data_IF_016191005216
#
_entry.id   IF_016191005216
#
_cell.length_a   1.000
_cell.length_b   1.000
_cell.length_c   1.000
_cell.angle_alpha   90.00
_cell.angle_beta   90.00
_cell.angle_gamma   90.00
#
_symmetry.space_group_name_H-M   'P 1'
#
loop_
_entity.id
_entity.type
_entity.pdbx_description
1 polymer ?
#
# COMPACT_ATOMS: atom_id res chain seq x y z
N UNK A 1 -7.71 50.25 26.80
CA UNK A 1 -6.74 49.17 26.44
C UNK A 1 -5.97 50.58 25.47
N UNK A 2 -4.85 50.92 25.67
CA UNK A 2 -4.61 51.72 24.30
C UNK A 2 -4.15 50.98 23.34
N UNK A 3 -4.78 50.35 21.73
CA UNK A 3 -4.08 49.97 20.83
C UNK A 3 -2.74 50.62 20.76
N UNK A 4 -1.90 49.33 21.23
CA UNK A 4 -0.39 49.69 20.22
C UNK A 4 0.14 50.27 19.09
N UNK A 5 -1.13 48.96 18.26
CA UNK A 5 -0.56 49.62 16.44
C UNK A 5 -0.92 51.29 15.97
N UNK A 6 -1.95 51.58 16.81
CA UNK A 6 -2.65 52.91 16.67
C UNK A 6 -1.85 54.00 17.71
N UNK A 7 -0.83 53.69 18.53
CA UNK A 7 0.19 54.60 19.46
C UNK A 7 1.07 54.73 18.62
N UNK A 8 1.49 53.44 17.78
CA UNK A 8 2.85 53.19 17.64
C UNK A 8 2.73 53.86 15.66
N UNK A 9 1.69 53.96 15.07
CA UNK A 9 1.60 54.74 14.46
C UNK A 9 1.60 56.22 14.65
N UNK A 10 0.71 56.89 14.86
CA UNK A 10 0.27 58.15 15.44
C UNK A 10 1.58 58.88 16.06
N UNK A 11 2.25 58.61 16.81
CA UNK A 11 3.44 58.54 17.70
C UNK A 11 4.39 58.80 16.40
N UNK A 12 4.93 57.72 15.31
CA UNK A 12 5.69 57.95 14.15
C UNK A 12 5.37 59.04 13.60
N UNK A 13 4.03 59.30 13.10
CA UNK A 13 3.30 60.10 12.45
C UNK A 13 3.60 62.00 12.97
N UNK A 14 3.58 61.92 13.84
CA UNK A 14 3.88 63.18 14.97
C UNK A 14 5.61 63.08 15.04
N UNK A 15 6.39 62.45 15.24
CA UNK A 15 7.55 62.55 15.62
C UNK A 15 8.38 62.80 13.95
N UNK A 16 7.65 62.45 12.90
CA UNK A 16 8.10 62.93 11.20
C UNK A 16 7.58 64.23 11.08
N UNK A 17 6.56 64.27 11.85
CA UNK A 17 6.18 66.28 11.63
C UNK A 17 6.95 67.04 11.88
N UNK A 18 7.07 66.97 13.54
CA UNK A 18 8.21 67.08 14.57
C UNK A 18 9.57 67.74 14.07
N UNK A 19 10.28 66.71 13.42
CA UNK A 19 11.45 66.55 12.45
C UNK A 19 10.89 67.51 11.04
N UNK A 20 10.16 67.44 10.49
CA UNK A 20 9.79 68.34 9.51
C UNK A 20 9.94 69.75 10.29
N UNK A 21 9.26 70.01 10.98
CA UNK A 21 8.83 71.71 11.06
C UNK A 21 10.09 72.20 11.97
N UNK A 22 11.03 71.26 13.00
CA UNK A 22 12.44 71.44 13.21
C UNK A 22 13.23 71.31 11.96
N UNK A 23 13.52 70.90 11.05
CA UNK A 23 14.22 71.44 10.04
C UNK A 23 13.65 72.94 9.22
N UNK A 24 12.33 72.70 9.10
CA UNK A 24 12.01 74.62 8.46
C UNK A 24 12.15 75.06 9.29
N UNK A 25 12.06 75.04 10.76
CA UNK A 25 12.41 76.10 11.92
C UNK A 25 13.77 76.46 11.57
N UNK A 26 14.71 75.79 12.10
CA UNK A 26 16.02 75.61 11.68
C UNK A 26 16.85 76.43 10.17
N UNK A 27 16.10 76.27 9.39
CA UNK A 27 16.15 77.02 7.73
C UNK A 27 15.40 78.46 7.98
N UNK A 28 14.51 78.76 8.99
CA UNK A 28 14.06 80.04 8.95
C UNK A 28 13.23 80.49 8.29
N UNK A 29 12.22 78.99 7.77
CA UNK A 29 11.04 79.45 6.98
C UNK A 29 9.87 79.07 7.56
N UNK A 30 9.84 79.13 9.03
CA UNK A 30 8.95 78.67 9.54
C UNK A 30 9.19 78.93 11.16
N UNK A 31 8.07 80.14 11.50
CA UNK A 31 8.17 80.63 12.68
C UNK A 31 8.28 79.81 14.21
N UNK A 32 8.70 80.20 15.51
CA UNK A 32 8.75 79.80 16.18
C UNK A 32 7.29 79.16 16.97
N UNK A 33 6.05 79.98 16.58
CA UNK A 33 4.57 79.43 16.82
C UNK A 33 4.12 78.66 16.36
N UNK A 34 4.72 78.36 14.81
CA UNK A 34 4.25 77.57 14.10
C UNK A 34 4.69 76.13 14.51
N UNK A 35 6.15 76.23 14.59
CA UNK A 35 7.24 75.20 14.83
C UNK A 35 6.61 74.70 16.52
N UNK A 36 6.18 75.11 17.66
CA UNK A 36 5.88 74.10 18.71
C UNK A 36 4.09 73.96 18.95
N UNK A 37 3.49 74.43 17.38
CA UNK A 37 2.42 73.67 17.26
C UNK A 37 1.99 72.30 16.10
N UNK A 38 3.46 72.38 15.48
CA UNK A 38 3.72 71.24 15.31
C UNK A 38 4.26 70.20 15.73
N UNK A 39 5.03 70.44 16.65
CA UNK A 39 5.78 69.48 17.97
C UNK A 39 5.19 69.07 19.13
N UNK A 40 4.07 69.77 18.95
CA UNK A 40 3.13 69.93 20.42
C UNK A 40 2.28 68.22 20.23
N UNK A 41 1.97 68.04 19.79
CA UNK A 41 1.42 66.19 19.19
C UNK A 41 2.31 65.64 19.80
N UNK A 42 3.69 65.24 19.16
CA UNK A 42 5.10 64.69 19.56
C UNK A 42 5.11 64.70 20.97
N UNK A 43 5.51 66.10 21.33
CA UNK A 43 5.94 66.09 22.75
C UNK A 43 4.58 65.73 23.99
N UNK A 44 3.38 65.79 23.24
CA UNK A 44 2.47 65.07 24.36
C UNK A 44 2.30 63.63 24.18
N UNK A 45 2.89 63.07 23.42
CA UNK A 45 2.91 61.08 23.00
C UNK A 45 3.91 61.19 23.85
N UNK A 46 5.39 61.62 23.78
CA UNK A 46 6.91 61.27 24.20
C UNK A 46 6.89 62.28 25.64
N UNK A 47 5.79 62.79 26.54
CA UNK A 47 6.12 62.88 27.79
C UNK A 47 5.53 62.09 28.40
N UNK A 48 4.31 61.46 28.03
CA UNK A 48 3.89 60.17 28.49
C UNK A 48 4.71 58.71 28.75
N UNK A 49 5.63 58.60 29.63
CA UNK A 49 6.18 57.48 30.22
C UNK A 49 5.73 56.35 29.78
N UNK A 50 3.79 56.01 30.15
CA UNK A 50 3.04 54.89 29.65
C UNK A 50 3.15 54.73 28.45
N UNK A 51 3.66 56.06 27.67
CA UNK A 51 3.56 55.07 26.07
C UNK A 51 4.81 54.69 25.66
N UNK A 52 5.74 55.55 25.68
CA UNK A 52 7.04 54.79 25.83
C UNK A 52 7.26 52.97 26.44
N UNK A 53 6.57 53.04 27.60
CA UNK A 53 6.60 51.65 28.53
C UNK A 53 5.39 50.53 27.16
N UNK A 54 4.30 51.24 27.20
CA UNK A 54 3.63 50.25 26.03
C UNK A 54 4.31 50.29 24.70
N UNK A 55 4.94 51.05 24.27
CA UNK A 55 5.90 50.19 22.81
C UNK A 55 6.91 49.64 22.92
N UNK A 56 7.60 50.02 24.17
CA UNK A 56 8.72 49.22 25.06
C UNK A 56 8.78 47.37 24.96
N UNK A 57 7.34 47.44 25.91
CA UNK A 57 6.60 46.20 25.96
C UNK A 57 5.91 45.40 25.25
N UNK A 58 5.58 46.05 24.28
CA UNK A 58 4.90 45.72 22.65
C UNK A 58 6.17 45.10 21.66
N UNK A 59 7.53 45.89 22.02
CA UNK A 59 8.17 45.45 21.30
C UNK A 59 9.08 44.01 21.61
N UNK A 60 9.43 44.13 23.01
CA UNK A 60 9.80 42.63 23.41
C UNK A 60 9.20 41.85 23.40
N UNK A 61 8.08 41.51 23.73
CA UNK A 61 6.90 40.87 23.53
C UNK A 61 7.27 40.03 22.18
N UNK A 62 7.48 40.96 21.02
CA UNK A 62 6.98 40.93 19.37
C UNK A 62 8.22 39.82 19.04
N UNK A 63 9.70 40.58 20.05
CA UNK A 63 10.91 39.65 19.75
C UNK A 63 11.13 38.37 20.36
N UNK A 64 10.38 38.54 21.47
CA UNK A 64 10.58 37.13 22.27
C UNK A 64 9.43 36.24 21.28
N UNK A 65 8.20 36.57 20.85
CA UNK A 65 7.61 35.86 19.67
C UNK A 65 8.31 35.52 18.63
N UNK A 66 9.34 36.34 17.77
CA UNK A 66 10.08 36.03 16.63
C UNK A 66 10.86 35.09 16.84
N UNK A 67 11.03 34.93 18.05
CA UNK A 67 12.55 34.34 18.48
C UNK A 67 11.85 32.47 19.08
N UNK A 68 10.82 32.15 19.92
CA UNK A 68 9.69 31.21 19.72
C UNK A 68 9.42 30.85 18.34
N UNK A 69 9.09 32.24 17.11
CA UNK A 69 9.00 31.21 15.85
C UNK A 69 9.78 30.43 15.19
N UNK A 70 11.48 31.45 15.44
CA UNK A 70 12.47 30.49 14.74
C UNK A 70 12.82 29.47 15.50
N UNK A 71 12.77 29.41 16.88
CA UNK A 71 13.38 28.14 17.02
C UNK A 71 12.10 26.85 16.67
N UNK A 72 10.76 27.04 16.76
CA UNK A 72 9.58 26.55 15.67
C UNK A 72 10.60 25.83 14.65
N UNK A 73 10.70 26.85 13.93
CA UNK A 73 10.69 26.49 11.81
C UNK A 73 11.71 25.82 12.04
N UNK A 74 13.42 26.32 12.93
CA UNK A 74 14.44 25.30 13.20
C UNK A 74 14.07 23.38 13.50
N UNK A 75 12.74 23.29 14.34
CA UNK A 75 12.36 22.63 14.30
C UNK A 75 11.85 21.82 13.72
N UNK A 76 11.47 22.06 13.38
CA UNK A 76 10.35 21.50 11.54
C UNK A 76 11.55 21.02 10.38
N UNK A 77 12.20 22.52 10.12
CA UNK A 77 13.17 22.34 9.21
C UNK A 77 13.80 20.65 9.46
N UNK A 78 14.18 20.71 10.90
CA UNK A 78 15.09 19.54 11.19
C UNK A 78 14.31 17.90 11.23
N UNK A 79 12.64 17.68 11.78
CA UNK A 79 12.30 17.25 11.00
C UNK A 79 11.73 16.98 9.47
N UNK A 80 11.65 17.93 8.86
CA UNK A 80 11.46 17.54 7.81
C UNK A 80 12.69 16.69 6.60
N UNK A 81 13.74 17.29 6.94
CA UNK A 81 15.05 16.69 6.69
C UNK A 81 15.18 15.20 7.06
N UNK A 82 14.96 14.85 8.28
CA UNK A 82 14.81 13.58 8.65
C UNK A 82 14.32 12.70 8.09
N UNK A 83 12.93 12.90 7.72
CA UNK A 83 11.67 12.82 7.41
C UNK A 83 12.30 12.10 5.77
N UNK A 84 12.87 13.51 5.29
CA UNK A 84 13.28 13.34 4.08
C UNK A 84 14.29 12.01 3.68
N UNK A 85 15.26 11.85 4.52
CA UNK A 85 16.70 10.97 4.79
C UNK A 85 15.64 9.71 4.71
N UNK A 86 15.11 9.18 5.87
CA UNK A 86 14.01 8.38 6.23
C UNK A 86 13.40 7.90 4.83
N UNK A 87 12.47 8.72 4.19
CA UNK A 87 11.98 8.54 3.09
C UNK A 87 12.61 8.15 1.56
N UNK A 88 13.89 8.73 1.69
CA UNK A 88 14.98 8.43 0.59
C UNK A 88 15.80 6.82 0.85
N UNK A 89 16.09 6.81 2.24
CA UNK A 89 16.10 4.90 2.56
C UNK A 89 15.31 4.11 2.19
N UNK A 90 13.85 4.21 2.36
CA UNK A 90 12.71 4.05 2.29
C UNK A 90 12.02 3.54 0.46
N UNK A 91 12.56 4.08 -0.64
CA UNK A 91 12.39 4.34 -1.47
C UNK A 91 13.17 2.75 -2.37
N UNK A 92 13.94 3.06 -1.95
CA UNK A 92 15.01 1.88 -2.67
C UNK A 92 14.55 0.35 -2.48
N UNK A 93 14.12 0.06 -0.99
CA UNK A 93 13.41 -1.15 -0.41
C UNK A 93 11.97 -1.44 -0.92
N UNK A 94 11.34 0.18 -1.45
CA UNK A 94 9.61 -0.18 -2.24
C UNK A 94 10.12 -0.80 -3.17
N UNK A 95 10.99 -0.02 -4.10
CA UNK A 95 11.09 -0.33 -4.93
C UNK A 95 11.65 -2.09 -5.71
N UNK A 96 12.58 -2.44 -4.58
CA UNK A 96 12.94 -4.00 -4.46
C UNK A 96 11.94 -5.20 -4.69
N UNK A 97 10.88 -4.74 -3.50
CA UNK A 97 9.26 -5.28 -2.99
C UNK A 97 8.77 -5.19 -3.92
N UNK A 98 8.69 -3.94 -5.15
CA UNK A 98 7.49 -3.91 -6.08
C UNK A 98 8.06 -4.93 -7.45
N UNK A 99 9.85 -5.20 -7.34
CA UNK A 99 10.13 -5.82 -8.45
C UNK A 99 10.04 -7.56 -7.80
N UNK A 100 10.02 -7.21 -6.93
CA UNK A 100 9.93 -8.82 -6.09
C UNK A 100 8.49 -9.16 -6.45
N UNK A 101 7.58 -8.54 -6.32
CA UNK A 101 6.33 -9.14 -6.07
C UNK A 101 6.09 -9.23 -7.82
N UNK A 102 6.41 -8.10 -8.79
CA UNK A 102 6.25 -8.28 -10.47
C UNK A 102 6.85 -9.50 -10.57
N UNK A 103 8.31 -9.86 -10.71
CA UNK A 103 8.75 -11.14 -10.70
C UNK A 103 8.60 -12.46 -10.67
N UNK A 104 7.66 -12.76 -9.77
CA UNK A 104 7.26 -14.18 -9.07
C UNK A 104 5.90 -13.67 -9.87
N UNK A 105 5.10 -12.56 -9.87
CA UNK A 105 3.53 -12.55 -10.57
C UNK A 105 3.46 -13.00 -11.61
N UNK A 106 4.41 -13.72 -12.41
CA UNK A 106 4.69 -14.39 -13.56
C UNK A 106 4.76 -15.67 -13.42
N UNK A 107 4.49 -16.21 -12.55
CA UNK A 107 5.62 -17.72 -11.94
C UNK A 107 4.25 -18.67 -11.45
N UNK A 108 3.39 -18.21 -10.57
CA UNK A 108 2.92 -18.67 -9.26
C UNK A 108 1.13 -18.33 -8.96
N UNK A 109 0.54 -18.53 -8.91
CA UNK A 109 -1.07 -17.99 -8.65
C UNK A 109 -1.15 -16.93 -8.13
N UNK A 110 -2.54 -15.84 -8.86
CA UNK A 110 -2.66 -14.45 -8.81
C UNK A 110 -2.56 -14.33 -7.39
N UNK A 111 -3.60 -15.46 -6.23
CA UNK A 111 -3.72 -15.08 -4.92
C UNK A 111 -2.73 -14.49 -4.20
N UNK A 112 -2.21 -14.72 -4.29
CA UNK A 112 -0.29 -15.18 -3.56
C UNK A 112 0.18 -13.85 -4.07
N UNK A 113 0.03 -13.49 -5.31
CA UNK A 113 0.54 -11.91 -5.39
C UNK A 113 0.17 -10.67 -4.67
N UNK A 114 -1.54 -10.93 -4.48
CA UNK A 114 -1.95 -9.82 -3.87
C UNK A 114 -1.90 -9.71 -2.86
N UNK A 115 -2.14 -11.19 -2.17
CA UNK A 115 -1.78 -10.84 -0.66
C UNK A 115 -0.16 -10.41 -0.29
N UNK A 116 0.79 -10.94 -1.31
CA UNK A 116 2.02 -10.00 -1.14
C UNK A 116 1.59 -8.55 -1.27
N UNK A 117 1.75 -8.07 -2.67
CA UNK A 117 1.60 -7.06 -2.88
C UNK A 117 0.89 -5.80 -1.49
N UNK A 118 -0.15 -6.59 -0.92
CA UNK A 118 -1.45 -5.87 0.44
C UNK A 118 -0.09 -5.79 1.45
N UNK A 119 0.54 -6.75 1.45
CA UNK A 119 1.78 -6.68 2.71
C UNK A 119 2.54 -5.71 2.71
N UNK A 120 2.93 -5.85 1.00
CA UNK A 120 3.70 -4.70 1.23
C UNK A 120 3.07 -3.54 0.79
N UNK A 121 2.02 -2.76 0.78
CA UNK A 121 1.94 -1.82 0.17
C UNK A 121 1.79 -1.29 -1.19
N UNK A 122 2.16 -2.32 -1.75
CA UNK A 122 1.89 -1.79 -3.46
C UNK A 122 1.36 -2.62 -4.06
N UNK A 123 1.48 -1.76 -5.12
CA UNK A 123 0.44 -1.45 -6.54
C UNK A 123 0.46 -2.84 -7.05
N UNK A 124 -0.64 -3.54 -7.76
CA UNK A 124 -0.23 -4.49 -8.93
C UNK A 124 -0.76 -3.73 -9.70
N UNK A 125 -0.36 -3.52 -10.95
CA UNK A 125 -0.44 -2.96 -12.32
C UNK A 125 -0.62 -3.62 -13.49
N UNK A 126 -0.44 -4.87 -12.98
CA UNK A 126 -0.48 -6.07 -14.44
C UNK A 126 -1.46 -7.24 -14.39
N UNK A 127 -1.74 -7.09 -12.81
CA UNK A 127 -3.06 -8.19 -12.71
C UNK A 127 -4.89 -7.71 -13.19
N UNK A 128 -5.27 -7.98 -13.71
CA UNK A 128 -6.99 -8.34 -14.23
C UNK A 128 -7.74 -8.75 -13.14
N UNK A 129 -8.83 -7.95 -12.91
CA UNK A 129 -9.86 -8.38 -11.57
C UNK A 129 -10.07 -9.71 -11.46
N UNK A 130 -10.06 -10.17 -9.89
CA UNK A 130 -10.18 -11.38 -9.89
C UNK A 130 -11.19 -12.35 -10.57
N UNK A 131 -11.19 -12.89 -11.64
CA UNK A 131 -12.29 -13.35 -12.58
C UNK A 131 -11.32 -14.93 -11.68
N UNK A 132 -12.16 -15.89 -11.00
CA UNK A 132 -12.50 -16.83 -10.60
C UNK A 132 -11.16 -17.94 -11.73
N UNK A 133 -10.14 -17.97 -11.65
CA UNK A 133 -9.14 -18.72 -12.07
C UNK A 133 -9.27 -20.11 -12.31
N UNK A 134 -9.76 -20.49 -11.14
CA UNK A 134 -10.27 -21.60 -11.01
C UNK A 134 -11.10 -22.91 -11.99
N UNK A 135 -12.04 -22.10 -12.39
CA UNK A 135 -12.96 -22.81 -12.99
C UNK A 135 -12.59 -22.97 -14.54
N UNK A 136 -11.52 -22.93 -15.18
CA UNK A 136 -11.59 -23.20 -16.81
C UNK A 136 -10.44 -24.38 -16.17
N UNK A 137 -9.91 -24.53 -15.06
CA UNK A 137 -9.41 -25.95 -15.07
C UNK A 137 -9.98 -26.66 -14.32
N UNK A 138 -10.93 -26.30 -13.83
CA UNK A 138 -12.01 -27.49 -13.12
C UNK A 138 -12.91 -27.99 -14.12
N UNK A 139 -13.69 -27.31 -14.78
CA UNK A 139 -14.46 -27.84 -15.84
C UNK A 139 -13.74 -29.10 -17.05
N UNK A 140 -12.40 -28.67 -17.53
CA UNK A 140 -12.21 -29.45 -18.82
C UNK A 140 -11.76 -30.58 -17.57
N UNK A 141 -11.18 -30.37 -16.15
CA UNK A 141 -10.77 -31.20 -15.39
C UNK A 141 -11.75 -32.63 -15.03
N UNK A 142 -13.08 -31.51 -14.70
CA UNK A 142 -14.18 -32.60 -14.16
C UNK A 142 -14.81 -33.09 -15.55
N UNK A 143 -14.98 -32.61 -16.78
CA UNK A 143 -15.27 -33.44 -18.33
C UNK A 143 -14.42 -34.71 -18.32
N UNK A 144 -12.59 -34.93 -18.16
CA UNK A 144 -12.08 -35.74 -18.15
C UNK A 144 -11.86 -36.85 -16.89
N UNK A 145 -12.04 -36.06 -15.77
CA UNK A 145 -12.82 -37.10 -15.06
C UNK A 145 -13.60 -38.00 -14.97
N UNK A 146 -15.11 -37.15 -15.28
CA UNK A 146 -15.89 -37.60 -15.33
C UNK A 146 -16.58 -39.19 -17.07
N UNK A 147 -15.61 -38.36 -18.05
CA UNK A 147 -15.32 -39.39 -18.85
C UNK A 147 -14.51 -40.35 -19.06
N UNK A 148 -13.23 -40.75 -18.41
CA UNK A 148 -12.62 -41.38 -17.52
C UNK A 148 -13.77 -42.93 -15.98
N UNK A 149 -14.31 -41.87 -16.00
CA UNK A 149 -15.34 -42.62 -14.99
C UNK A 149 -16.84 -43.58 -15.95
N UNK A 150 -16.55 -42.87 -16.88
CA UNK A 150 -17.96 -43.50 -17.71
C UNK A 150 -16.92 -44.79 -18.34
N UNK A 151 -15.67 -44.69 -18.87
CA UNK A 151 -15.25 -45.42 -19.66
C UNK A 151 -14.84 -46.34 -18.68
N UNK A 152 -14.20 -46.25 -17.27
CA UNK A 152 -14.02 -47.36 -16.47
C UNK A 152 -15.13 -48.39 -15.93
N UNK A 153 -16.57 -47.60 -15.87
CA UNK A 153 -17.90 -48.11 -15.71
C UNK A 153 -18.04 -48.67 -16.95
N UNK A 154 -18.08 -48.78 -17.96
CA UNK A 154 -17.75 -49.39 -19.36
C UNK A 154 -16.97 -50.77 -19.20
N UNK A 155 -15.71 -50.67 -18.98
CA UNK A 155 -14.81 -51.82 -18.88
C UNK A 155 -15.30 -52.80 -17.80
N UNK A 156 -15.41 -52.39 -16.74
CA UNK A 156 -16.10 -52.86 -15.86
C UNK A 156 -17.56 -53.66 -15.69
N UNK A 157 -17.93 -53.11 -16.71
CA UNK A 157 -19.52 -54.23 -17.30
C UNK A 157 -18.90 -54.86 -18.16
N UNK A 158 -17.88 -55.26 -18.37
CA UNK A 158 -17.61 -56.19 -19.70
C UNK A 158 -17.13 -57.50 -18.72
N UNK A 159 -18.51 -58.28 -18.89
CA UNK A 159 -18.49 -59.86 -18.06
C UNK A 159 -17.70 -60.51 -19.26
N UNK A 160 -16.47 -60.76 -18.78
CA UNK A 160 -15.84 -62.09 -20.21
C UNK A 160 -16.32 -63.15 -19.86
N UNK A 161 -17.18 -64.00 -20.39
CA UNK A 161 -17.89 -65.19 -20.68
C UNK A 161 -16.99 -66.03 -21.33
N UNK A 162 -15.86 -66.90 -20.79
CA UNK A 162 -15.40 -68.15 -21.42
C UNK A 162 -16.45 -69.40 -21.65
N UNK A 163 -16.50 -69.73 -22.68
CA UNK A 163 -16.66 -71.35 -23.05
C UNK A 163 -15.77 -72.49 -22.81
N UNK A 164 -16.05 -73.16 -21.75
CA UNK A 164 -15.04 -74.29 -21.11
C UNK A 164 -14.87 -75.57 -22.21
N UNK A 165 -14.09 -76.27 -22.25
CA UNK A 165 -14.44 -77.73 -23.23
C UNK A 165 -15.08 -78.86 -22.22
N UNK A 166 -15.36 -79.46 -23.16
CA UNK A 166 -16.24 -80.40 -22.97
C UNK A 166 -15.41 -81.48 -21.67
N UNK A 167 -16.30 -81.24 -19.94
CA UNK A 167 -15.78 -82.02 -19.14
C UNK A 167 -15.16 -84.06 -19.52
N UNK A 168 -14.79 -84.68 -19.11
CA UNK A 168 -14.70 -85.88 -19.21
C UNK A 168 -15.00 -86.49 -18.14
N UNK A 169 -15.41 -87.83 -17.55
CA UNK A 169 -15.07 -88.93 -16.81
C UNK A 169 -13.81 -89.65 -16.40
N UNK A 170 -13.27 -90.31 -15.64
CA UNK A 170 -12.54 -91.00 -15.28
C UNK A 170 -12.74 -92.24 -15.57
N UNK A 171 -12.88 -93.51 -16.47
CA UNK A 171 -13.34 -94.65 -16.04
C UNK A 171 -13.69 -95.29 -15.41
N UNK A 172 -12.05 -95.31 -14.37
CA UNK A 172 -12.14 -95.86 -13.05
C UNK A 172 -12.20 -95.12 -11.33
N UNK A 173 -13.17 -93.91 -11.83
CA UNK A 173 -13.40 -92.81 -10.69
C UNK A 173 -14.72 -92.82 -10.35
N UNK A 174 -15.11 -93.51 -8.69
CA UNK A 174 -16.39 -93.53 -8.49
C UNK A 174 -16.56 -92.13 -7.77
N UNK A 175 -16.04 -91.32 -7.82
CA UNK A 175 -16.51 -90.10 -7.05
C UNK A 175 -17.34 -89.44 -8.11
N UNK A 176 -17.45 -89.57 -8.85
CA UNK A 176 -19.08 -88.66 -9.96
C UNK A 176 -18.74 -86.70 -10.75
N UNK A 177 -16.76 -87.22 -10.38
CA UNK A 177 -16.12 -85.60 -10.75
C UNK A 177 -16.02 -85.65 -12.09
N UNK A 178 -15.88 -84.79 -12.76
CA UNK A 178 -15.55 -84.39 -14.08
C UNK A 178 -14.47 -83.51 -14.11
N UNK A 179 -13.53 -84.05 -14.89
CA UNK A 179 -11.95 -83.13 -14.74
C UNK A 179 -12.17 -82.61 -16.76
N UNK A 180 -11.14 -81.91 -16.62
CA UNK A 180 -10.59 -80.67 -17.96
C UNK A 180 -9.59 -81.24 -17.94
N UNK A 181 -8.72 -81.58 -19.45
CA UNK A 181 -7.17 -81.19 -19.60
C UNK A 181 -6.51 -79.44 -19.26
N UNK A 182 -5.49 -79.34 -18.47
CA UNK A 182 -5.11 -78.28 -18.54
C UNK A 182 -5.04 -77.24 -20.10
N UNK A 183 -4.59 -77.87 -20.78
CA UNK A 183 -3.92 -77.30 -21.75
C UNK A 183 -5.08 -77.41 -22.70
N UNK A 184 -6.40 -77.46 -22.67
CA UNK A 184 -7.47 -77.08 -22.95
C UNK A 184 -8.21 -76.17 -22.08
N UNK A 185 -7.98 -76.30 -21.29
CA UNK A 185 -9.17 -74.59 -20.41
C UNK A 185 -7.42 -73.36 -20.42
N UNK A 186 -6.41 -73.87 -20.40
CA UNK A 186 -5.14 -72.39 -21.23
C UNK A 186 -5.39 -72.12 -22.40
N UNK A 187 -5.87 -73.29 -23.17
CA UNK A 187 -6.35 -72.93 -24.89
C UNK A 187 -7.33 -71.91 -25.03
N UNK A 188 -8.22 -72.15 -24.25
CA UNK A 188 -9.69 -71.60 -24.00
C UNK A 188 -9.63 -70.21 -23.19
N UNK A 189 -8.94 -70.20 -22.37
CA UNK A 189 -8.60 -68.99 -21.19
C UNK A 189 -8.12 -67.96 -22.05
N UNK A 190 -6.69 -68.66 -23.22
CA UNK A 190 -6.06 -67.48 -23.86
C UNK A 190 -6.83 -66.77 -25.14
N UNK A 191 -7.46 -68.05 -25.74
CA UNK A 191 -8.62 -67.65 -26.82
C UNK A 191 -9.33 -66.99 -26.72
N UNK A 192 -10.01 -66.41 -25.28
CA UNK A 192 -10.63 -65.46 -24.45
C UNK A 192 -10.08 -64.65 -23.95
N UNK A 193 -8.18 -64.36 -24.59
CA UNK A 193 -7.78 -63.00 -24.07
C UNK A 193 -7.09 -63.11 -22.69
N UNK A 194 -7.43 -63.96 -21.91
CA UNK A 194 -7.58 -63.89 -20.54
C UNK A 194 -6.01 -64.35 -19.99
N UNK A 195 -5.60 -63.69 -19.19
CA UNK A 195 -3.97 -63.58 -18.85
C UNK A 195 -4.23 -64.52 -17.63
N UNK A 196 -2.97 -65.79 -17.32
CA UNK A 196 -3.07 -66.19 -16.35
C UNK A 196 -1.46 -66.62 -16.11
N UNK A 197 -1.52 -66.83 -14.45
CA UNK A 197 -0.04 -67.32 -14.00
C UNK A 197 -0.11 -68.52 -13.51
N UNK A 198 0.75 -69.65 -14.10
CA UNK A 198 0.97 -70.44 -13.25
C UNK A 198 1.24 -70.36 -11.81
N UNK A 199 1.23 -71.34 -10.25
CA UNK A 199 1.77 -71.73 -9.40
C UNK A 199 2.68 -72.40 -9.49
#
# INVERSE_FOLDING_TARGET
MTDITELAQRMKAAAVRAKAATEDYVAHRMSITVYLEECKEFNDLSDGLDNILALVEALEKAQRYIEELREWNAGLAQESFERQQLISELEPIRAAAEKLVRCKGRYHSEQNYRALAALFGVKTPDLPPLEHENVHYADAAEMEIAALRQRIAELESRTVTVKLPEPFKLAKSSSGLTYYFADDVDAALTAAGIKWEAE
#
